data_IF_021100029514
#
_entry.id   IF_021100029514
#
_cell.length_a   1.000
_cell.length_b   1.000
_cell.length_c   1.000
_cell.angle_alpha   90.00
_cell.angle_beta   90.00
_cell.angle_gamma   90.00
#
_symmetry.space_group_name_H-M   'P 1'
#
loop_
_entity.id
_entity.type
_entity.pdbx_description
1 polymer ?
#
# COMPACT_ATOMS: atom_id res chain seq x y z
N UNK A 1 -9.76 43.43 -40.79
CA UNK A 1 -9.07 42.38 -40.99
C UNK A 1 -9.16 41.25 -39.92
N UNK A 2 -9.06 39.93 -40.29
CA UNK A 2 -8.85 38.99 -39.51
C UNK A 2 -10.33 38.04 -39.71
N UNK A 3 -10.04 36.96 -40.62
CA UNK A 3 -11.26 36.15 -41.12
C UNK A 3 -10.51 34.39 -40.51
N UNK A 4 -12.02 33.73 -40.01
CA UNK A 4 -11.63 32.63 -39.51
C UNK A 4 -12.59 32.09 -40.59
N UNK A 5 -12.28 30.66 -41.55
CA UNK A 5 -13.02 30.38 -41.93
C UNK A 5 -12.82 28.79 -41.46
N UNK A 6 -14.01 28.42 -41.69
CA UNK A 6 -14.94 27.10 -41.26
C UNK A 6 -14.95 25.65 -42.37
N UNK A 7 -14.19 24.86 -42.52
CA UNK A 7 -13.96 23.78 -43.07
C UNK A 7 -14.76 22.67 -42.80
N UNK A 8 -15.82 21.85 -43.38
CA UNK A 8 -16.86 20.62 -42.93
C UNK A 8 -16.21 20.07 -44.43
N UNK A 9 -16.20 18.74 -44.54
CA UNK A 9 -16.32 17.83 -45.28
C UNK A 9 -15.44 16.25 -45.04
N UNK A 10 -15.90 15.73 -44.69
CA UNK A 10 -16.66 14.57 -46.07
C UNK A 10 -15.93 13.29 -45.98
N UNK A 11 -16.64 12.30 -45.45
CA UNK A 11 -16.77 10.73 -45.73
C UNK A 11 -16.06 10.24 -46.56
N UNK A 12 -14.86 8.94 -46.11
CA UNK A 12 -15.64 7.71 -47.00
C UNK A 12 -14.91 6.48 -46.17
N UNK A 13 -15.88 5.69 -46.48
CA UNK A 13 -16.26 4.24 -45.70
C UNK A 13 -14.73 3.20 -45.99
N UNK A 14 -14.58 2.65 -45.31
CA UNK A 14 -13.17 1.40 -45.54
C UNK A 14 -13.52 0.46 -44.18
N UNK A 15 -14.30 -0.63 -44.72
CA UNK A 15 -14.18 -1.91 -43.79
C UNK A 15 -13.34 -2.97 -44.51
N UNK A 16 -12.59 -2.74 -42.95
CA UNK A 16 -11.84 -4.52 -43.34
C UNK A 16 -11.87 -5.01 -41.56
N UNK A 17 -13.00 -5.65 -41.06
CA UNK A 17 -13.22 -6.59 -40.22
C UNK A 17 -11.10 -7.96 -41.17
N UNK A 18 -10.78 -7.58 -39.50
CA UNK A 18 -9.92 -8.87 -40.09
C UNK A 18 -9.79 -10.01 -38.47
N UNK A 19 -10.29 -10.73 -38.66
CA UNK A 19 -10.82 -11.85 -37.58
C UNK A 19 -9.19 -12.53 -37.48
N UNK A 20 -8.26 -12.14 -36.64
CA UNK A 20 -7.16 -13.01 -36.25
C UNK A 20 -7.09 -14.07 -35.02
N UNK A 21 -7.43 -15.21 -35.55
CA UNK A 21 -7.41 -16.49 -34.73
C UNK A 21 -6.64 -15.94 -33.37
N UNK A 22 -7.04 -16.57 -32.54
CA UNK A 22 -7.12 -16.98 -30.96
C UNK A 22 -6.83 -18.30 -30.99
N UNK A 23 -5.29 -18.94 -31.04
CA UNK A 23 -5.31 -20.23 -30.82
C UNK A 23 -5.60 -20.58 -29.33
N UNK A 24 -6.14 -21.32 -28.90
CA UNK A 24 -6.31 -22.23 -27.77
C UNK A 24 -5.01 -22.92 -27.63
N UNK A 25 -4.47 -22.70 -26.77
CA UNK A 25 -3.38 -23.83 -26.46
C UNK A 25 -4.10 -24.69 -25.41
N UNK A 26 -4.60 -25.65 -25.66
CA UNK A 26 -5.45 -26.68 -24.60
C UNK A 26 -3.71 -27.58 -24.31
N UNK A 27 -3.52 -26.86 -23.09
CA UNK A 27 -2.48 -27.82 -21.89
C UNK A 27 -3.33 -28.29 -21.02
N UNK A 28 -3.43 -29.78 -21.20
CA UNK A 28 -2.89 -30.78 -20.24
C UNK A 28 -3.69 -30.81 -19.10
N UNK A 29 -4.55 -30.66 -18.36
CA UNK A 29 -4.77 -31.24 -16.98
C UNK A 29 -4.57 -32.60 -16.92
N UNK A 30 -3.23 -32.55 -16.12
CA UNK A 30 -3.26 -34.10 -15.53
C UNK A 30 -3.45 -33.90 -14.44
N UNK A 31 -4.77 -34.55 -14.21
CA UNK A 31 -5.85 -34.94 -12.26
C UNK A 31 -4.72 -35.83 -11.81
N UNK A 32 -3.60 -35.43 -11.22
CA UNK A 32 -3.35 -35.88 -9.66
C UNK A 32 -3.04 -34.85 -8.92
N UNK A 33 -3.96 -35.02 -7.67
CA UNK A 33 -3.75 -34.89 -6.24
C UNK A 33 -3.95 -33.41 -5.59
N UNK A 34 -5.24 -33.05 -5.97
CA UNK A 34 -5.82 -32.25 -4.92
C UNK A 34 -6.16 -32.63 -3.73
N UNK A 35 -5.91 -34.74 -3.38
CA UNK A 35 -6.10 -35.21 -2.46
C UNK A 35 -4.51 -35.51 -1.60
N UNK A 36 -3.62 -35.51 -2.29
CA UNK A 36 -2.47 -35.94 -1.36
C UNK A 36 -1.92 -34.23 -0.87
N UNK A 37 -2.64 -32.92 -1.55
CA UNK A 37 -1.67 -31.87 -0.94
C UNK A 37 -2.63 -31.65 0.22
N UNK A 38 -3.59 -31.95 0.52
CA UNK A 38 -4.48 -32.16 1.99
C UNK A 38 -4.13 -32.93 2.76
N UNK A 39 -3.57 -34.20 2.43
CA UNK A 39 -2.98 -34.99 3.38
C UNK A 39 -1.53 -34.72 3.71
N UNK A 40 -0.94 -34.08 3.01
CA UNK A 40 0.66 -33.42 3.45
C UNK A 40 0.32 -32.01 4.45
N UNK A 41 -0.92 -31.54 3.92
CA UNK A 41 -1.07 -30.29 5.14
C UNK A 41 -1.17 -31.35 6.66
N UNK A 42 -2.00 -32.24 6.62
CA UNK A 42 -2.45 -32.88 7.54
C UNK A 42 -1.34 -33.48 8.05
N UNK A 43 -0.92 -34.41 8.03
CA UNK A 43 0.43 -34.56 8.30
C UNK A 43 1.48 -33.57 8.83
N UNK A 44 2.03 -32.79 8.31
CA UNK A 44 2.69 -31.31 8.94
C UNK A 44 2.16 -30.73 10.16
N UNK A 45 0.31 -31.05 10.35
CA UNK A 45 -0.16 -30.27 11.43
C UNK A 45 0.30 -31.32 12.49
N UNK A 46 0.51 -32.68 12.85
CA UNK A 46 1.13 -33.56 13.39
C UNK A 46 2.74 -33.82 13.92
N UNK A 47 3.47 -33.20 13.67
CA UNK A 47 4.69 -33.74 13.80
C UNK A 47 6.09 -32.20 13.84
N UNK A 48 5.19 -31.13 14.07
CA UNK A 48 5.97 -29.75 14.07
C UNK A 48 5.23 -28.99 15.30
N UNK A 49 4.65 -29.43 16.33
CA UNK A 49 4.46 -28.64 17.33
C UNK A 49 6.08 -28.06 17.87
N UNK A 50 6.41 -26.83 17.55
CA UNK A 50 7.36 -25.82 18.28
C UNK A 50 6.97 -26.22 19.76
N UNK A 51 7.76 -27.19 20.69
CA UNK A 51 7.94 -27.18 22.06
C UNK A 51 8.33 -25.37 22.55
N UNK A 52 8.03 -24.42 22.08
CA UNK A 52 8.31 -23.34 22.42
C UNK A 52 7.54 -23.47 24.05
N UNK A 53 8.12 -24.15 24.69
CA UNK A 53 7.55 -23.36 26.28
C UNK A 53 8.97 -22.35 26.41
N UNK A 54 8.00 -21.14 26.64
CA UNK A 54 8.69 -20.15 26.87
C UNK A 54 8.35 -19.91 28.21
N UNK A 55 9.80 -19.88 28.41
CA UNK A 55 9.97 -20.01 30.41
C UNK A 55 8.91 -18.99 30.78
N UNK A 56 8.53 -18.72 31.94
CA UNK A 56 7.41 -17.92 32.42
C UNK A 56 8.43 -16.16 32.87
N UNK A 57 9.74 -16.24 32.39
CA UNK A 57 10.26 -15.15 32.36
C UNK A 57 10.41 -14.43 30.49
N UNK A 58 10.25 -15.31 29.94
CA UNK A 58 10.04 -14.72 28.27
C UNK A 58 9.18 -14.21 28.16
N UNK A 59 7.56 -14.63 28.54
CA UNK A 59 6.38 -14.38 28.46
C UNK A 59 6.54 -12.56 28.53
N UNK A 60 6.86 -12.27 29.55
CA UNK A 60 6.72 -10.81 30.38
C UNK A 60 8.18 -9.97 29.00
N UNK A 61 9.04 -10.64 28.42
CA UNK A 61 10.00 -10.33 27.78
C UNK A 61 9.17 -10.02 26.24
N UNK A 62 8.39 -10.98 25.69
CA UNK A 62 7.93 -10.69 24.44
C UNK A 62 6.79 -9.98 24.70
N UNK A 63 5.73 -10.37 25.84
CA UNK A 63 4.48 -8.70 25.92
C UNK A 63 5.27 -7.46 25.87
N UNK A 64 6.23 -6.88 26.84
CA UNK A 64 6.89 -5.94 26.77
C UNK A 64 7.54 -5.34 25.03
N UNK A 65 8.16 -6.27 24.30
CA UNK A 65 8.58 -6.19 22.93
C UNK A 65 7.70 -5.81 22.45
N UNK A 66 6.39 -6.36 22.20
CA UNK A 66 5.48 -5.79 21.68
C UNK A 66 4.57 -4.69 21.34
N UNK A 67 4.59 -4.48 23.14
CA UNK A 67 4.24 -3.28 23.50
C UNK A 67 5.36 -2.03 22.72
N UNK A 68 6.21 -1.89 22.78
CA UNK A 68 7.70 -1.35 22.20
C UNK A 68 7.42 -1.24 21.02
N UNK A 69 6.97 -2.91 20.38
CA UNK A 69 6.57 -2.11 18.63
C UNK A 69 5.71 -1.66 18.34
N UNK A 70 4.34 -1.34 19.42
CA UNK A 70 3.19 -0.59 19.22
C UNK A 70 3.51 1.07 19.15
N UNK A 71 4.29 0.99 20.07
CA UNK A 71 4.20 3.29 20.43
C UNK A 71 5.62 3.75 19.78
N UNK A 72 5.32 4.79 19.40
CA UNK A 72 6.20 6.01 18.76
C UNK A 72 7.42 5.44 19.50
N UNK A 73 8.75 5.42 18.42
CA UNK A 73 10.12 5.48 18.96
C UNK A 73 10.22 6.18 20.57
N UNK A 74 10.22 7.27 20.28
CA UNK A 74 10.35 8.43 21.62
C UNK A 74 9.87 7.76 22.75
N UNK A 75 8.87 7.21 22.42
CA UNK A 75 8.06 6.60 23.98
C UNK A 75 8.16 5.37 24.64
N UNK A 76 8.88 4.28 23.27
CA UNK A 76 9.17 3.64 23.22
C UNK A 76 10.78 3.32 24.21
N UNK A 77 11.47 4.12 23.88
CA UNK A 77 12.73 4.47 24.01
C UNK A 77 12.81 5.64 25.76
N UNK A 78 11.59 5.72 26.27
CA UNK A 78 11.35 5.98 27.68
C UNK A 78 11.13 5.12 28.68
N UNK A 79 11.46 4.04 27.79
CA UNK A 79 11.16 2.87 28.72
C UNK A 79 12.53 2.25 29.48
N UNK A 80 13.66 3.08 28.56
CA UNK A 80 14.95 3.07 29.53
C UNK A 80 15.11 3.29 30.71
N UNK A 81 14.14 4.19 30.88
CA UNK A 81 14.30 5.05 32.29
C UNK A 81 13.54 4.07 33.62
N UNK A 82 12.49 3.02 33.07
CA UNK A 82 11.61 2.52 34.17
C UNK A 82 12.85 1.36 34.89
N UNK A 83 12.48 1.18 36.22
CA UNK A 83 13.68 0.78 37.00
C UNK A 83 13.03 -0.72 37.02
N UNK A 84 12.47 -1.57 36.04
CA UNK A 84 12.28 -2.43 36.38
C UNK A 84 13.31 -3.05 34.83
N UNK A 85 14.17 -4.45 35.02
CA UNK A 85 15.20 -4.90 34.00
C UNK A 85 14.68 -5.05 32.67
N UNK A 86 13.67 -5.85 32.47
CA UNK A 86 12.95 -6.11 31.47
C UNK A 86 12.91 -4.76 30.42
N UNK A 87 11.76 -4.04 30.66
CA UNK A 87 11.39 -2.78 30.65
C UNK A 87 12.59 -1.86 29.90
N UNK A 88 13.81 -1.85 30.99
CA UNK A 88 14.57 -0.72 30.81
C UNK A 88 15.44 -1.26 29.68
N UNK A 89 16.10 -2.66 29.19
CA UNK A 89 15.98 -3.18 28.53
C UNK A 89 16.60 -2.88 27.13
N UNK A 90 14.70 -3.26 26.96
CA UNK A 90 13.93 -3.09 25.62
C UNK A 90 13.50 -2.35 25.41
N UNK A 91 13.29 -0.70 26.40
CA UNK A 91 13.46 0.48 25.87
C UNK A 91 14.21 1.19 25.07
N UNK A 92 15.80 0.79 25.63
CA UNK A 92 16.96 0.62 25.48
C UNK A 92 17.49 0.22 24.15
N UNK A 93 17.53 -1.37 24.21
CA UNK A 93 16.87 -1.69 22.36
C UNK A 93 16.18 -1.07 21.66
N UNK A 94 15.04 -0.71 21.60
CA UNK A 94 14.16 -0.20 21.15
C UNK A 94 15.22 1.37 20.29
N UNK A 95 15.31 1.85 21.08
CA UNK A 95 15.75 3.56 21.35
C UNK A 95 17.05 3.37 20.08
N UNK A 96 17.91 2.36 20.62
CA UNK A 96 19.34 1.98 19.79
C UNK A 96 18.80 1.75 18.15
N UNK A 97 17.97 0.33 18.36
CA UNK A 97 17.96 -0.35 17.10
C UNK A 97 16.96 0.41 16.21
N UNK A 98 15.58 0.93 16.78
CA UNK A 98 14.32 1.54 15.83
C UNK A 98 14.60 2.07 14.90
N UNK A 99 14.57 2.25 13.64
CA UNK A 99 14.72 3.08 12.58
C UNK A 99 13.30 3.48 11.85
N UNK A 100 12.86 4.63 12.09
CA UNK A 100 12.17 4.79 10.98
C UNK A 100 11.91 5.66 9.52
N UNK A 101 11.08 4.67 8.77
CA UNK A 101 11.28 5.68 7.41
C UNK A 101 10.04 5.72 6.93
N UNK A 102 9.97 6.55 5.93
CA UNK A 102 9.37 7.72 4.70
C UNK A 102 9.14 6.79 3.70
N UNK A 103 8.70 5.76 3.06
CA UNK A 103 8.54 5.71 1.71
C UNK A 103 8.02 6.41 0.63
N UNK A 104 8.23 7.19 -0.42
CA UNK A 104 7.75 7.63 -1.56
C UNK A 104 8.26 6.87 -3.02
N UNK A 105 7.18 6.87 -3.77
CA UNK A 105 6.56 6.25 -4.96
C UNK A 105 5.66 7.32 -6.04
N UNK A 106 6.63 7.31 -7.04
CA UNK A 106 6.39 8.04 -7.81
C UNK A 106 5.96 7.41 -8.92
N UNK A 107 4.59 7.56 -9.54
CA UNK A 107 4.51 7.08 -10.86
C UNK A 107 4.70 8.25 -12.06
N UNK A 108 5.48 7.36 -12.69
CA UNK A 108 6.08 8.19 -14.07
C UNK A 108 5.28 7.49 -15.65
N UNK A 109 4.69 8.47 -16.42
CA UNK A 109 4.20 8.11 -17.87
C UNK A 109 3.75 6.73 -17.64
N UNK A 110 3.91 5.82 -18.75
CA UNK A 110 3.30 4.55 -18.95
C UNK A 110 3.15 3.29 -17.45
N UNK A 111 3.00 3.76 -16.80
CA UNK A 111 3.47 2.76 -15.47
C UNK A 111 4.17 2.67 -15.20
N UNK A 112 5.47 3.66 -15.47
CA UNK A 112 6.78 2.91 -14.49
C UNK A 112 6.57 3.55 -13.20
N UNK A 113 7.56 3.15 -12.59
CA UNK A 113 7.25 3.49 -10.79
C UNK A 113 9.13 3.95 -10.21
N UNK A 114 9.01 4.99 -9.85
CA UNK A 114 10.65 5.72 -9.41
C UNK A 114 10.27 5.32 -7.42
N UNK A 115 11.46 5.20 -6.81
CA UNK A 115 10.77 5.60 -5.56
C UNK A 115 12.26 5.70 -4.67
N UNK A 116 11.72 6.58 -3.77
CA UNK A 116 12.63 7.18 -2.58
C UNK A 116 12.36 6.83 -1.46
N UNK A 117 13.22 5.72 -0.52
CA UNK A 117 13.04 5.88 0.75
C UNK A 117 13.94 6.58 1.46
N UNK A 118 13.47 7.33 2.81
CA UNK A 118 14.03 8.34 3.65
C UNK A 118 14.49 7.58 5.32
N UNK A 119 15.09 8.14 5.48
CA UNK A 119 15.45 8.04 7.11
C UNK A 119 14.69 9.18 8.08
N UNK A 120 14.38 9.25 8.93
CA UNK A 120 13.95 10.17 10.15
C UNK A 120 14.38 11.58 9.78
N UNK A 121 15.82 11.70 9.09
CA UNK A 121 16.80 12.63 9.16
C UNK A 121 16.42 13.40 7.70
N UNK A 122 15.70 12.43 6.89
CA UNK A 122 15.93 12.91 5.26
C UNK A 122 16.16 12.39 4.62
N UNK A 123 17.68 11.48 4.64
CA UNK A 123 19.03 11.04 4.27
C UNK A 123 18.05 10.13 3.47
N UNK A 124 18.22 9.95 1.70
CA UNK A 124 17.78 8.31 1.27
C UNK A 124 18.93 7.39 1.85
N UNK A 125 18.22 6.39 1.75
CA UNK A 125 18.84 4.94 1.98
C UNK A 125 17.82 4.21 1.03
N UNK A 126 19.08 2.88 0.67
CA UNK A 126 19.12 1.90 -0.66
C UNK A 126 17.98 1.11 -0.01
N UNK A 127 16.89 0.77 -0.37
CA UNK A 127 16.11 -0.55 -0.15
C UNK A 127 17.09 -1.88 -0.05
N UNK A 128 17.63 -2.22 -0.68
CA UNK A 128 18.68 -3.14 -1.39
C UNK A 128 19.38 -3.51 0.13
N UNK A 129 19.94 -2.40 1.16
CA UNK A 129 20.59 -2.52 2.42
C UNK A 129 19.63 -2.85 3.49
N UNK A 130 18.31 -2.38 3.42
CA UNK A 130 17.25 -2.41 4.12
C UNK A 130 16.85 -3.87 4.50
N UNK A 131 16.79 -4.60 3.09
CA UNK A 131 16.20 -5.81 2.73
C UNK A 131 17.87 -6.85 3.18
N UNK A 132 18.63 -6.45 3.06
CA UNK A 132 19.47 -7.26 3.76
C UNK A 132 20.00 -7.37 5.18
N UNK A 133 18.91 -6.36 6.17
CA UNK A 133 19.53 -6.15 7.60
C UNK A 133 18.33 -6.78 8.05
N UNK A 134 18.50 -7.40 9.33
CA UNK A 134 17.51 -7.47 10.03
C UNK A 134 17.15 -6.36 10.31
N UNK A 135 15.11 -6.90 9.82
CA UNK A 135 13.97 -6.17 9.69
C UNK A 135 13.41 -5.40 10.80
N UNK A 136 13.68 -6.57 12.00
CA UNK A 136 12.48 -6.59 12.90
C UNK A 136 12.52 -4.97 13.90
N UNK A 137 13.27 -4.22 13.79
CA UNK A 137 12.79 -2.74 13.90
C UNK A 137 13.07 -1.65 13.06
N UNK A 138 12.51 -2.01 11.98
CA UNK A 138 12.27 -1.38 10.75
C UNK A 138 10.97 -0.87 10.94
N UNK A 139 10.92 0.15 10.30
CA UNK A 139 9.21 0.72 10.34
C UNK A 139 9.44 1.80 9.13
N UNK A 140 7.83 1.45 8.32
CA UNK A 140 7.64 2.35 7.54
C UNK A 140 6.35 2.95 8.31
N UNK A 141 6.30 4.25 8.68
CA UNK A 141 5.47 5.43 8.81
C UNK A 141 4.74 5.91 8.22
N UNK A 142 5.18 6.20 6.59
CA UNK A 142 4.19 6.80 5.91
C UNK A 142 4.82 6.08 4.22
N UNK A 143 3.94 6.41 3.63
CA UNK A 143 3.98 5.90 1.98
C UNK A 143 3.41 6.50 1.55
N UNK A 144 3.81 7.36 0.80
CA UNK A 144 3.42 8.66 -0.27
C UNK A 144 3.48 8.25 -1.66
N UNK A 145 2.12 7.98 -2.30
CA UNK A 145 2.56 7.64 -3.34
C UNK A 145 1.51 8.82 -4.37
N UNK A 146 3.07 9.27 -4.96
CA UNK A 146 2.28 10.15 -5.96
C UNK A 146 2.36 10.14 -7.50
N UNK A 147 1.63 10.76 -8.50
CA UNK A 147 1.60 10.71 -9.96
C UNK A 147 2.47 12.28 -10.32
N UNK A 148 3.78 11.96 -10.85
CA UNK A 148 4.50 13.31 -11.47
C UNK A 148 4.64 12.97 -12.98
N UNK A 149 4.11 13.91 -13.68
CA UNK A 149 4.32 13.90 -15.25
C UNK A 149 5.42 14.07 -15.95
N UNK A 150 6.81 14.40 -15.13
CA UNK A 150 7.96 15.03 -16.02
C UNK A 150 9.07 15.14 -15.05
N UNK A 151 9.76 14.14 -14.92
CA UNK A 151 10.69 13.93 -14.22
C UNK A 151 11.79 12.82 -15.60
N UNK A 152 12.69 13.33 -16.19
CA UNK A 152 13.58 12.59 -16.82
C UNK A 152 14.68 11.83 -15.00
N UNK A 153 13.79 10.31 -14.99
CA UNK A 153 14.75 9.78 -14.33
C UNK A 153 14.68 8.38 -14.96
N UNK A 154 16.45 8.11 -14.67
CA UNK A 154 16.65 6.90 -15.25
C UNK A 154 15.67 5.73 -14.11
N UNK A 155 15.20 4.89 -14.57
CA UNK A 155 14.40 3.53 -14.02
C UNK A 155 15.47 2.36 -14.23
N UNK A 156 15.56 1.86 -12.71
CA UNK A 156 16.13 0.57 -12.79
C UNK A 156 14.95 -0.67 -13.12
N UNK A 157 15.18 -1.38 -13.69
CA UNK A 157 14.12 -2.38 -13.89
C UNK A 157 13.54 -3.50 -12.90
N UNK A 158 14.46 -3.75 -11.77
CA UNK A 158 14.07 -4.06 -10.49
C UNK A 158 13.39 -3.33 -9.49
N UNK A 159 12.94 -2.16 -9.47
CA UNK A 159 12.76 -1.17 -8.43
C UNK A 159 11.45 -1.13 -8.34
N UNK A 160 10.31 -2.09 -9.18
CA UNK A 160 8.81 -2.32 -8.95
C UNK A 160 9.91 -4.07 -8.26
N UNK A 161 10.35 -4.58 -8.51
CA UNK A 161 10.29 -6.25 -7.85
C UNK A 161 11.05 -5.56 -6.14
N UNK A 162 11.84 -4.62 -6.30
CA UNK A 162 11.98 -4.03 -4.68
C UNK A 162 11.03 -3.30 -3.80
N UNK A 163 10.07 -2.78 -4.21
CA UNK A 163 8.90 -2.05 -3.84
C UNK A 163 8.04 -3.83 -3.07
N UNK A 164 7.79 -4.64 -4.05
CA UNK A 164 7.08 -5.65 -3.83
C UNK A 164 7.62 -6.47 -2.10
N UNK A 165 8.94 -6.52 -2.63
CA UNK A 165 10.08 -7.33 -1.27
C UNK A 165 9.92 -6.40 0.08
N UNK A 166 9.84 -4.88 -0.12
CA UNK A 166 10.04 -4.57 0.99
C UNK A 166 8.50 -4.28 1.69
N UNK A 167 7.24 -3.65 0.91
CA UNK A 167 5.82 -3.86 1.24
C UNK A 167 5.54 -5.34 1.87
N UNK A 168 5.84 -6.65 1.24
CA UNK A 168 5.48 -7.77 1.65
C UNK A 168 6.11 -7.70 3.00
N UNK A 169 7.73 -7.25 3.37
CA UNK A 169 7.94 -7.39 4.74
C UNK A 169 7.63 -7.09 6.37
N UNK A 170 8.04 -5.61 5.46
CA UNK A 170 7.85 -4.43 6.54
C UNK A 170 6.24 -3.46 6.53
N UNK A 171 5.57 -4.00 7.23
CA UNK A 171 3.93 -3.67 7.19
C UNK A 171 3.93 -1.94 7.44
N UNK A 172 3.02 -1.40 6.90
CA UNK A 172 3.26 0.04 6.36
C UNK A 172 1.64 0.82 7.41
N UNK A 173 2.33 1.58 7.82
CA UNK A 173 1.62 2.47 8.79
C UNK A 173 0.36 3.41 8.43
N UNK A 174 0.47 3.93 7.32
CA UNK A 174 0.01 5.00 6.84
C UNK A 174 0.14 5.49 5.23
N UNK A 175 -0.88 5.11 4.25
CA UNK A 175 -0.52 5.46 3.38
C UNK A 175 -1.49 6.70 2.77
N UNK A 176 -0.43 8.16 2.01
CA UNK A 176 -1.48 9.00 1.46
C UNK A 176 -1.30 8.94 -0.54
N UNK A 177 -1.99 9.14 -0.63
CA UNK A 177 -2.34 9.04 -1.90
C UNK A 177 -2.38 10.58 -2.60
N UNK A 178 -1.35 10.64 -3.50
CA UNK A 178 -1.83 12.76 -4.04
C UNK A 178 -1.35 12.15 -5.39
N UNK A 179 -2.82 12.35 -6.12
CA UNK A 179 -2.67 11.72 -7.43
C UNK A 179 -3.40 12.36 -8.08
N UNK A 180 -3.83 12.49 -9.31
CA UNK A 180 -5.13 12.67 -10.25
C UNK A 180 -5.44 11.35 -10.59
N UNK A 181 -6.82 11.57 -10.89
CA UNK A 181 -7.56 9.93 -11.42
C UNK A 181 -7.38 8.91 -11.46
N UNK A 182 -6.61 8.89 -13.08
CA UNK A 182 -6.37 7.93 -13.99
C UNK A 182 -5.02 6.75 -13.56
N UNK A 183 -3.95 7.45 -13.67
CA UNK A 183 -2.55 6.59 -13.53
C UNK A 183 -2.67 5.74 -12.21
N UNK A 184 -3.02 6.19 -11.03
CA UNK A 184 -2.51 5.10 -9.76
C UNK A 184 -3.59 4.05 -9.66
N UNK A 185 -4.67 4.08 -10.64
CA UNK A 185 -6.08 3.18 -10.28
C UNK A 185 -5.18 1.95 -11.11
N UNK A 186 -4.54 1.77 -12.37
CA UNK A 186 -4.24 1.34 -12.97
C UNK A 186 -3.12 0.13 -12.67
N UNK A 187 -2.44 0.45 -11.80
CA UNK A 187 -1.77 -0.29 -10.72
C UNK A 187 -1.70 -0.62 -9.22
N UNK A 188 -3.11 -1.60 -9.40
CA UNK A 188 -3.58 -1.63 -7.64
C UNK A 188 -2.79 -2.31 -6.54
N UNK A 189 -1.47 -2.62 -7.37
CA UNK A 189 -0.75 -2.97 -6.16
C UNK A 189 -0.12 -2.16 -5.61
N UNK A 190 0.01 -0.68 -6.05
CA UNK A 190 0.88 0.39 -5.20
C UNK A 190 -0.29 0.98 -4.28
N UNK A 191 -1.55 0.73 -4.42
CA UNK A 191 -2.62 1.41 -3.25
C UNK A 191 -3.49 0.31 -2.51
N UNK A 192 -3.59 -0.72 -3.48
CA UNK A 192 -3.98 -1.88 -2.70
C UNK A 192 -3.72 -2.94 -1.47
N UNK A 193 -2.55 -1.58 -0.82
CA UNK A 193 -1.63 -2.21 0.79
C UNK A 193 -2.41 -2.15 2.01
N UNK A 194 -2.67 -3.06 2.75
CA UNK A 194 -3.21 -3.14 4.08
C UNK A 194 -2.50 -1.77 4.49
N UNK A 195 -3.02 -0.91 5.84
CA UNK A 195 -2.70 0.22 6.04
C UNK A 195 -3.29 0.52 7.11
N UNK A 196 -2.91 1.23 8.18
CA UNK A 196 -4.08 1.80 9.43
C UNK A 196 -4.39 2.71 9.37
N UNK A 197 -3.62 3.43 8.39
CA UNK A 197 -4.34 5.51 8.53
C UNK A 197 -4.21 5.49 6.69
N UNK A 198 -5.40 6.11 6.26
CA UNK A 198 -5.53 6.47 4.60
C UNK A 198 -5.70 7.89 5.04
N UNK A 199 -4.92 8.36 3.94
CA UNK A 199 -5.05 10.10 3.93
C UNK A 199 -4.90 10.51 2.08
N UNK A 200 -5.99 11.31 1.76
CA UNK A 200 -5.81 11.93 0.73
C UNK A 200 -5.80 13.18 0.32
N UNK A 201 -5.66 14.12 -0.32
CA UNK A 201 -5.43 15.31 -0.59
C UNK A 201 -6.77 15.89 -1.65
N UNK A 202 -6.93 15.01 -2.79
CA UNK A 202 -7.10 15.23 -4.08
C UNK A 202 -8.97 15.08 -3.93
N UNK A 203 -9.68 16.18 -4.41
CA UNK A 203 -10.78 16.35 -4.98
C UNK A 203 -10.82 15.07 -6.54
N UNK A 204 -10.20 14.63 -7.12
CA UNK A 204 -9.78 14.15 -7.98
C UNK A 204 -9.34 12.41 -7.97
N UNK A 205 -8.94 12.07 -6.35
CA UNK A 205 -8.44 10.66 -5.87
C UNK A 205 -10.25 9.41 -7.01
N UNK A 206 -9.40 8.41 -7.40
CA UNK A 206 -10.51 7.67 -8.15
C UNK A 206 -11.66 6.74 -6.83
N UNK A 207 -12.82 6.78 -7.01
CA UNK A 207 -13.69 6.36 -5.47
C UNK A 207 -13.00 4.85 -5.35
N UNK A 208 -12.32 3.81 -6.49
CA UNK A 208 -12.26 2.64 -6.32
C UNK A 208 -11.05 2.30 -5.09
N UNK A 209 -9.83 3.46 -5.31
CA UNK A 209 -9.09 3.27 -4.09
C UNK A 209 -9.46 3.73 -3.09
N UNK A 210 -11.02 4.49 -2.72
CA UNK A 210 -11.47 5.43 -1.57
C UNK A 210 -12.53 4.17 -1.12
N UNK A 211 -12.98 2.88 -2.06
CA UNK A 211 -13.78 1.94 -2.05
C UNK A 211 -13.35 1.12 -1.00
N UNK A 212 -11.64 0.24 -1.69
CA UNK A 212 -10.95 -0.19 -1.23
C UNK A 212 -10.45 -0.02 -0.02
N UNK A 213 -10.08 1.32 0.03
CA UNK A 213 -9.61 1.64 1.51
C UNK A 213 -10.81 1.39 2.68
N UNK A 214 -11.93 2.41 2.39
CA UNK A 214 -13.11 2.37 3.33
C UNK A 214 -13.91 0.73 3.81
N UNK A 215 -13.87 0.18 3.10
CA UNK A 215 -14.85 -0.98 3.00
C UNK A 215 -14.05 -2.44 3.02
N UNK A 216 -12.97 -2.50 2.23
CA UNK A 216 -11.88 -3.90 2.32
C UNK A 216 -10.97 -3.72 3.05
N UNK A 217 -10.39 -2.59 3.51
CA UNK A 217 -9.15 -2.79 3.93
C UNK A 217 -9.46 -3.11 5.50
N UNK A 218 -9.58 -3.86 6.21
CA UNK A 218 -9.82 -4.84 7.48
C UNK A 218 -8.76 -4.04 8.39
N UNK A 219 -7.59 -3.27 8.27
CA UNK A 219 -7.02 -2.89 8.94
C UNK A 219 -6.89 -1.40 9.58
N UNK A 220 -7.83 -0.77 8.58
CA UNK A 220 -8.06 0.91 8.53
C UNK A 220 -8.56 0.55 10.04
N UNK A 221 -7.84 2.67 10.80
CA UNK A 221 -8.12 2.57 11.98
C UNK A 221 -8.77 4.37 11.80
N UNK A 222 -8.18 4.81 10.44
CA UNK A 222 -7.90 6.07 10.32
C UNK A 222 -8.42 6.60 9.07
N UNK A 223 -9.42 7.03 8.85
CA UNK A 223 -9.66 7.88 7.52
C UNK A 223 -9.27 9.11 7.41
N UNK A 224 -8.43 9.68 6.82
CA UNK A 224 -8.15 11.47 6.23
C UNK A 224 -8.58 12.03 5.14
N UNK A 225 -9.35 13.40 5.23
CA UNK A 225 -9.14 13.78 3.82
C UNK A 225 -9.10 15.28 4.17
N UNK A 226 -8.26 15.40 3.17
CA UNK A 226 -7.33 16.58 2.38
C UNK A 226 -8.12 17.72 1.80
N UNK A 227 -8.05 18.90 1.71
CA UNK A 227 -9.09 19.33 0.51
C UNK A 227 -10.17 19.40 0.00
N UNK A 228 -11.23 18.61 0.34
CA UNK A 228 -12.32 18.28 0.06
C UNK A 228 -13.04 19.36 -0.40
N UNK A 229 -14.22 19.36 -0.87
CA UNK A 229 -15.71 19.60 -0.97
C UNK A 229 -16.76 19.50 -0.13
N UNK A 230 -17.55 20.05 0.05
CA UNK A 230 -18.75 19.59 0.81
C UNK A 230 -19.36 18.34 0.17
N UNK A 231 -19.82 18.50 -0.89
CA UNK A 231 -20.33 17.25 -1.85
C UNK A 231 -19.70 15.86 -1.87
N UNK A 232 -18.32 15.94 -1.76
CA UNK A 232 -16.93 14.84 -1.71
C UNK A 232 -17.22 14.10 0.08
N UNK A 233 -17.16 15.40 1.24
CA UNK A 233 -17.58 15.11 2.51
C UNK A 233 -18.82 14.28 2.37
N UNK A 234 -20.38 14.73 2.60
CA UNK A 234 -21.45 14.58 2.35
C UNK A 234 -21.56 13.16 1.80
N UNK A 235 -20.54 13.13 0.43
CA UNK A 235 -20.46 11.63 0.17
C UNK A 235 -20.27 10.49 0.90
N UNK A 236 -18.91 10.81 1.13
CA UNK A 236 -18.43 9.95 2.35
C UNK A 236 -18.71 9.34 3.35
N UNK A 237 -19.43 10.53 4.39
CA UNK A 237 -20.22 10.47 5.77
C UNK A 237 -21.23 9.66 5.12
N UNK A 238 -22.36 9.35 3.92
CA UNK A 238 -23.25 8.61 3.81
C UNK A 238 -23.14 7.42 3.58
N UNK A 239 -21.99 7.24 2.37
CA UNK A 239 -20.94 6.15 2.13
C UNK A 239 -20.48 4.99 3.49
N UNK A 240 -20.35 5.81 4.41
CA UNK A 240 -19.43 5.04 5.33
C UNK A 240 -21.07 4.94 6.70
N UNK A 241 -21.77 5.65 7.04
CA UNK A 241 -22.96 4.94 7.62
C UNK A 241 -24.17 3.67 6.56
N UNK A 242 -23.54 3.54 5.85
CA UNK A 242 -24.55 2.47 4.73
C UNK A 242 -23.79 1.25 4.40
N UNK A 243 -22.22 1.87 5.07
CA UNK A 243 -21.18 0.37 4.72
C UNK A 243 -20.83 0.05 3.10
N UNK A 244 -21.35 1.08 2.26
CA UNK A 244 -20.80 0.88 0.77
C UNK A 244 -20.73 1.92 0.21
N UNK A 245 -20.20 2.13 -1.01
CA UNK A 245 -20.28 3.62 -1.52
C UNK A 245 -21.58 3.98 -2.24
N UNK A 246 -21.66 5.14 -1.87
CA UNK A 246 -22.71 6.15 -2.66
C UNK A 246 -22.52 6.62 -3.78
N UNK A 247 -23.37 6.29 -5.27
CA UNK A 247 -23.54 6.89 -6.26
C UNK A 247 -22.89 8.26 -5.85
N UNK A 248 -22.50 8.97 -6.99
CA UNK A 248 -22.95 10.47 -7.45
C UNK A 248 -23.88 10.71 -7.85
N UNK A 249 -25.12 11.70 -7.11
CA UNK A 249 -26.47 12.18 -7.32
C UNK A 249 -26.19 12.95 -8.24
N UNK A 250 -26.34 12.96 -9.27
CA UNK A 250 -26.50 13.84 -10.51
C UNK A 250 -27.60 14.91 -10.79
N UNK A 251 -26.70 16.15 -10.06
CA UNK A 251 -27.85 16.97 -9.76
C UNK A 251 -28.40 17.55 -11.23
N UNK A 252 -30.01 17.04 -11.34
CA UNK A 252 -30.15 17.93 -12.20
C UNK A 252 -30.86 19.14 -12.48
N UNK A 253 -30.06 20.08 -12.86
CA UNK A 253 -29.88 21.63 -12.64
C UNK A 253 -30.95 21.73 -13.46
N UNK A 254 -32.06 20.80 -14.46
CA UNK A 254 -33.10 21.34 -15.51
C UNK A 254 -33.99 22.29 -14.66
N UNK A 255 -33.63 24.16 -14.86
CA UNK A 255 -34.63 25.10 -14.79
C UNK A 255 -35.12 25.59 -15.27
#
# INVERSE_FOLDING_TARGET
>A
MGKIAGGFLGDEVGDRVDEGKRDLIHSDLNGDSCYERTQRIALYKQEVQPQIYATMEELPFVFIDSIAHLVFKNSAGNFSHLQTGFWSSIGQTHQEKRVDYYFKVQIVDDLDISYDLFNEHGDSVPIKDILSSDCRYVRILRYDLHNMSTMDREFEDDQFKLFIDITSRIPIHKLYVWSEENSVKEIGVLWKIPVESFLFGDIGLSLEIIDFHLFQNEHLKTFEVGWANYDLMSRLVKSFQRGEMVEKQERDWTI
#
